data_IF_954059254663
#
_entry.id   IF_954059254663
#
_cell.length_a   1.000
_cell.length_b   1.000
_cell.length_c   1.000
_cell.angle_alpha   90.00
_cell.angle_beta   90.00
_cell.angle_gamma   90.00
#
_symmetry.space_group_name_H-M   'P 1'
#
loop_
_entity.id
_entity.type
_entity.pdbx_description
1 polymer ?
#
# COMPACT_ATOMS: atom_id res chain seq x y z
N UNK A 1 -23.30 24.45 1.28
CA UNK A 1 -22.71 23.58 2.05
C UNK A 1 -22.75 23.73 3.45
N UNK A 2 -22.87 24.74 4.03
CA UNK A 2 -22.76 25.23 5.30
C UNK A 2 -24.08 25.12 6.10
N UNK A 3 -25.09 25.42 4.78
CA UNK A 3 -26.72 25.00 5.18
C UNK A 3 -27.15 23.19 5.16
N UNK A 4 -26.11 22.71 4.28
CA UNK A 4 -26.35 21.31 4.23
C UNK A 4 -25.89 21.11 5.78
N UNK A 5 -24.98 21.58 6.24
CA UNK A 5 -24.29 20.75 7.88
C UNK A 5 -25.28 21.14 8.61
N UNK A 6 -25.92 22.68 8.44
CA UNK A 6 -27.11 22.71 9.40
C UNK A 6 -28.48 22.14 9.61
N UNK A 7 -28.71 22.16 8.44
CA UNK A 7 -30.03 20.89 8.27
C UNK A 7 -29.87 19.46 8.52
N UNK A 8 -28.36 18.97 8.45
CA UNK A 8 -27.95 17.26 9.17
C UNK A 8 -27.10 17.96 9.93
N UNK A 9 -27.55 18.27 10.84
CA UNK A 9 -26.69 18.93 12.72
C UNK A 9 -25.28 18.45 12.60
N UNK A 10 -24.69 18.42 11.28
CA UNK A 10 -23.10 18.03 11.15
C UNK A 10 -22.39 19.25 11.87
N UNK A 11 -21.47 18.82 12.46
CA UNK A 11 -20.49 20.13 12.93
C UNK A 11 -19.30 20.34 11.47
N UNK A 12 -18.86 21.56 11.19
CA UNK A 12 -17.64 21.37 10.24
C UNK A 12 -16.27 21.92 12.01
N UNK A 13 -15.39 21.51 11.63
CA UNK A 13 -14.20 21.27 12.44
C UNK A 13 -12.77 21.73 12.58
N UNK A 14 -12.70 22.32 11.30
CA UNK A 14 -11.66 23.29 10.43
C UNK A 14 -11.26 24.76 11.17
N UNK A 15 -12.85 24.99 12.06
CA UNK A 15 -12.32 26.36 13.17
C UNK A 15 -12.72 26.27 14.79
N UNK A 16 -12.15 25.14 15.08
CA UNK A 16 -12.24 24.84 16.49
C UNK A 16 -10.98 24.82 16.61
N UNK A 17 -9.85 24.81 16.60
CA UNK A 17 -8.54 25.00 16.73
C UNK A 17 -7.84 26.64 16.63
N UNK A 18 -7.47 27.55 17.10
CA UNK A 18 -6.62 28.18 16.47
C UNK A 18 -5.12 27.79 16.42
N UNK A 19 -5.12 28.29 15.22
CA UNK A 19 -3.79 27.83 14.29
C UNK A 19 -3.23 29.13 13.45
N UNK A 20 -1.70 29.39 13.13
CA UNK A 20 -1.73 30.08 12.51
C UNK A 20 -2.03 30.29 11.49
N UNK A 21 -2.34 31.35 10.42
CA UNK A 21 -2.89 31.86 8.98
C UNK A 21 -2.44 30.59 8.27
N UNK A 22 -1.42 30.12 8.10
CA UNK A 22 -0.69 29.22 7.21
C UNK A 22 -1.19 27.77 7.31
N UNK A 23 -1.62 27.39 8.40
CA UNK A 23 -2.28 26.14 8.46
C UNK A 23 -4.06 26.00 8.59
N UNK A 24 -4.38 27.31 8.10
CA UNK A 24 -6.31 27.60 8.17
C UNK A 24 -6.60 27.48 6.80
N UNK A 25 -5.65 27.66 5.28
CA UNK A 25 -6.30 27.72 4.02
C UNK A 25 -6.04 26.62 3.28
N UNK A 26 -6.50 25.61 2.82
CA UNK A 26 -6.65 24.73 1.69
C UNK A 26 -6.53 24.78 0.54
N UNK A 27 -6.55 26.28 0.00
CA UNK A 27 -6.16 25.91 -1.45
C UNK A 27 -5.31 27.77 -1.71
N UNK A 28 -4.85 27.77 -2.14
CA UNK A 28 -4.07 28.99 -2.57
C UNK A 28 -3.33 29.00 -4.37
N UNK A 29 -3.93 30.48 -4.83
CA UNK A 29 -3.25 30.93 -5.89
C UNK A 29 -2.25 31.32 -6.41
N UNK A 30 -1.76 31.40 -7.37
CA UNK A 30 -0.39 32.29 -8.38
C UNK A 30 -0.55 33.89 -7.77
N UNK A 31 -1.73 34.50 -7.78
CA UNK A 31 -1.51 35.78 -7.44
C UNK A 31 -1.78 36.27 -6.01
N UNK A 32 -1.94 34.87 -4.81
CA UNK A 32 -1.49 35.51 -3.22
C UNK A 32 -3.01 35.34 -3.10
N UNK A 33 -3.61 35.03 -3.85
CA UNK A 33 -5.57 34.71 -2.52
C UNK A 33 -5.31 33.12 -2.01
N UNK A 34 -6.12 33.30 -0.66
CA UNK A 34 -5.68 31.76 -0.14
C UNK A 34 -7.46 31.68 0.63
N UNK A 35 -7.99 30.20 0.05
CA UNK A 35 -9.21 29.92 0.93
C UNK A 35 -9.29 28.71 1.49
N UNK A 36 -10.33 28.43 2.47
CA UNK A 36 -10.37 27.03 3.46
C UNK A 36 -11.76 26.77 1.93
N UNK A 37 -11.60 25.64 1.26
CA UNK A 37 -12.68 25.23 0.22
C UNK A 37 -12.56 23.48 0.45
N UNK A 38 -11.63 23.31 1.49
CA UNK A 38 -11.58 21.78 2.05
C UNK A 38 -11.90 21.51 3.19
N UNK A 39 -13.42 20.63 3.48
CA UNK A 39 -13.68 20.99 5.08
C UNK A 39 -13.24 19.62 5.70
N UNK A 40 -12.94 19.66 6.88
CA UNK A 40 -13.34 17.92 7.84
C UNK A 40 -14.91 18.03 8.65
N UNK A 41 -16.05 17.63 8.23
CA UNK A 41 -16.83 17.76 8.99
C UNK A 41 -17.51 16.11 9.29
N UNK A 42 -18.29 16.07 10.71
CA UNK A 42 -18.45 15.04 11.33
C UNK A 42 -19.51 15.27 12.29
N UNK A 43 -20.38 14.35 11.94
CA UNK A 43 -21.65 13.95 13.13
C UNK A 43 -21.80 14.58 14.53
N UNK A 44 -22.85 14.30 15.27
CA UNK A 44 -22.52 14.75 16.41
C UNK A 44 -22.33 13.68 17.09
N UNK A 45 -22.32 12.37 17.50
CA UNK A 45 -21.97 11.13 17.80
C UNK A 45 -20.18 10.97 18.16
N UNK A 46 -19.26 11.96 17.30
CA UNK A 46 -17.90 11.94 17.42
C UNK A 46 -18.02 13.56 18.70
N UNK A 47 -17.45 13.53 19.39
CA UNK A 47 -17.51 14.01 20.63
C UNK A 47 -16.54 14.59 20.43
N UNK A 48 -16.57 16.46 20.58
CA UNK A 48 -15.73 17.28 19.90
C UNK A 48 -14.21 17.31 20.24
N UNK A 49 -14.13 16.78 22.04
CA UNK A 49 -13.00 15.88 22.50
C UNK A 49 -12.04 15.01 21.93
N UNK A 50 -12.91 14.20 21.26
CA UNK A 50 -12.06 13.28 20.15
C UNK A 50 -11.36 13.96 19.05
N UNK A 51 -11.91 15.14 18.37
CA UNK A 51 -10.98 15.87 17.03
C UNK A 51 -10.36 16.55 18.06
N UNK A 52 -8.57 16.03 17.91
CA UNK A 52 -7.36 16.52 18.41
C UNK A 52 -6.63 17.45 17.68
N UNK A 53 -6.58 17.81 16.65
CA UNK A 53 -5.99 18.50 15.74
C UNK A 53 -6.66 18.86 14.23
N UNK A 54 -6.86 19.72 13.50
CA UNK A 54 -7.14 19.67 12.09
C UNK A 54 -6.36 21.04 11.32
N UNK A 55 -5.86 20.68 10.50
CA UNK A 55 -4.78 22.26 9.66
C UNK A 55 -4.29 21.42 8.84
N UNK A 56 -3.91 22.33 8.06
CA UNK A 56 -3.29 22.50 6.38
C UNK A 56 -2.02 22.29 6.55
N UNK A 57 -1.38 20.59 5.89
CA UNK A 57 0.16 20.72 5.89
C UNK A 57 0.52 21.44 4.82
N UNK A 58 1.03 22.77 4.66
CA UNK A 58 1.56 23.17 3.47
C UNK A 58 2.74 22.86 2.70
N UNK A 59 3.78 22.14 3.47
CA UNK A 59 4.73 21.38 2.88
C UNK A 59 4.32 20.13 2.40
N UNK A 60 3.50 19.57 2.43
CA UNK A 60 3.07 18.19 1.63
C UNK A 60 2.97 18.85 -0.16
N UNK A 61 3.99 17.77 -0.79
CA UNK A 61 3.49 17.89 -2.25
C UNK A 61 2.23 17.11 -2.78
N UNK A 62 1.22 17.99 -2.89
CA UNK A 62 0.09 16.98 -3.42
C UNK A 62 -0.09 17.18 -4.86
N UNK A 63 0.76 17.90 -5.54
CA UNK A 63 0.86 18.21 -6.59
C UNK A 63 -0.61 19.02 -7.87
N UNK A 64 -1.09 20.14 -6.45
CA UNK A 64 -2.61 20.47 -6.70
C UNK A 64 -2.30 22.05 -6.73
N UNK A 65 -3.15 22.57 -6.76
CA UNK A 65 -3.09 24.14 -6.09
C UNK A 65 -4.24 24.13 -4.97
N UNK A 66 -4.39 22.56 -4.46
CA UNK A 66 -5.01 22.57 -2.84
C UNK A 66 -3.86 22.08 -2.15
N UNK A 67 -3.93 22.54 -1.01
CA UNK A 67 -2.98 21.83 0.37
C UNK A 67 -3.84 20.67 1.31
N UNK A 68 -3.13 19.60 1.73
CA UNK A 68 -3.73 18.91 2.55
C UNK A 68 -4.25 19.23 3.59
N UNK A 69 -5.16 18.83 3.37
CA UNK A 69 -6.09 18.88 4.92
C UNK A 69 -5.63 17.72 6.00
N UNK A 70 -5.32 17.67 7.15
CA UNK A 70 -5.13 16.41 8.32
C UNK A 70 -6.18 16.93 9.24
N UNK A 71 -6.23 15.95 9.53
CA UNK A 71 -7.51 15.54 11.05
C UNK A 71 -6.69 14.54 11.74
N UNK A 72 -6.47 14.78 13.47
CA UNK A 72 -6.25 13.80 14.47
C UNK A 72 -6.97 14.17 14.87
N UNK A 73 -7.56 12.36 15.02
CA UNK A 73 -8.69 12.07 15.74
C UNK A 73 -7.98 10.92 16.51
N UNK A 74 -9.16 11.20 18.07
CA UNK A 74 -8.78 10.23 19.14
C UNK A 74 -10.06 9.36 19.24
N UNK A 75 -9.95 8.04 18.33
CA UNK A 75 -11.09 7.09 18.19
C UNK A 75 -10.91 6.01 19.75
N UNK A 76 -11.89 6.32 20.34
CA UNK A 76 -12.21 4.91 21.35
C UNK A 76 -12.76 3.59 21.05
N UNK A 77 -11.39 2.92 20.03
CA UNK A 77 -12.06 1.35 20.05
C UNK A 77 -11.67 0.73 20.89
N UNK A 78 -11.96 -0.39 21.84
CA UNK A 78 -11.51 -1.94 22.26
C UNK A 78 -11.19 -2.67 21.17
N UNK A 79 -10.54 -2.74 20.66
CA UNK A 79 -9.31 -4.01 19.92
C UNK A 79 -10.10 -4.91 20.19
N UNK A 80 -10.64 -5.50 19.68
CA UNK A 80 -11.13 -7.20 19.75
C UNK A 80 -9.64 -7.47 19.18
N UNK A 81 -9.40 -7.60 20.85
CA UNK A 81 -7.82 -8.79 20.77
C UNK A 81 -7.99 -9.99 20.62
N UNK A 82 -8.36 -10.23 19.19
CA UNK A 82 -8.05 -11.79 18.55
C UNK A 82 -6.48 -12.06 18.88
N UNK A 83 -6.54 -12.83 19.99
CA UNK A 83 -5.53 -13.72 20.40
C UNK A 83 -4.92 -14.50 18.79
N UNK A 84 -3.93 -13.35 18.02
CA UNK A 84 -3.46 -13.82 16.90
C UNK A 84 -2.21 -14.84 17.12
N UNK A 85 -2.83 -16.34 17.36
CA UNK A 85 -2.14 -17.64 17.16
C UNK A 85 -1.10 -17.21 16.33
N UNK A 86 0.30 -17.81 16.84
CA UNK A 86 0.96 -17.41 15.71
C UNK A 86 1.18 -19.24 14.47
N UNK A 87 0.01 -18.69 13.72
CA UNK A 87 -0.11 -20.11 13.18
C UNK A 87 1.05 -20.02 12.13
N UNK A 88 1.78 -20.83 12.77
CA UNK A 88 2.50 -21.94 11.54
C UNK A 88 2.25 -22.27 10.63
N UNK A 89 2.91 -21.73 9.61
CA UNK A 89 2.06 -22.16 8.24
C UNK A 89 3.16 -22.64 7.18
N UNK A 90 2.84 -24.23 7.22
CA UNK A 90 3.62 -24.85 5.79
C UNK A 90 3.16 -24.87 4.51
N UNK A 91 4.82 -24.03 3.93
CA UNK A 91 4.10 -23.49 2.58
C UNK A 91 5.34 -24.84 2.13
N UNK A 92 5.02 -25.32 0.99
CA UNK A 92 5.77 -26.18 0.02
C UNK A 92 6.80 -25.02 -0.80
N UNK A 93 8.12 -25.73 -0.63
CA UNK A 93 9.43 -25.19 -1.44
C UNK A 93 9.61 -24.71 -2.74
N UNK A 94 8.47 -23.84 -3.58
CA UNK A 94 8.11 -23.82 -4.79
C UNK A 94 9.48 -23.71 -5.75
N UNK A 95 10.59 -22.44 -5.04
CA UNK A 95 11.58 -22.44 -5.45
C UNK A 95 12.86 -23.09 -6.26
N UNK A 96 12.72 -24.25 -4.97
CA UNK A 96 13.39 -25.42 -5.51
C UNK A 96 13.18 -26.27 -6.90
N UNK A 97 12.15 -25.94 -7.64
CA UNK A 97 11.74 -26.50 -9.24
C UNK A 97 12.95 -25.91 -10.46
N UNK A 98 13.16 -24.42 -9.76
CA UNK A 98 14.47 -24.07 -10.41
C UNK A 98 16.14 -24.70 -10.39
N UNK A 99 16.43 -25.88 -9.71
CA UNK A 99 16.87 -26.79 -9.86
C UNK A 99 16.33 -28.26 -10.68
N UNK A 100 16.75 -28.51 -11.95
CA UNK A 100 16.87 -29.54 -12.70
C UNK A 100 16.77 -30.84 -11.91
N UNK A 101 17.40 -30.84 -11.18
CA UNK A 101 17.39 -32.28 -10.84
C UNK A 101 16.26 -32.59 -10.07
N UNK A 102 16.02 -31.31 -8.89
CA UNK A 102 14.69 -31.47 -8.06
C UNK A 102 13.15 -31.51 -8.89
N UNK A 103 13.47 -30.98 -10.20
CA UNK A 103 11.76 -30.61 -11.30
C UNK A 103 12.07 -32.21 -11.80
N UNK A 104 13.03 -33.00 -12.35
CA UNK A 104 12.77 -34.20 -12.31
C UNK A 104 12.50 -35.24 -11.58
N UNK A 105 12.89 -34.94 -10.52
CA UNK A 105 12.19 -35.93 -9.02
C UNK A 105 10.96 -35.70 -9.12
N UNK A 106 10.59 -34.49 -9.19
CA UNK A 106 8.83 -34.10 -9.06
C UNK A 106 8.09 -35.04 -10.13
N UNK A 107 8.17 -34.35 -11.18
CA UNK A 107 7.78 -35.06 -12.72
C UNK A 107 7.44 -36.78 -12.33
N UNK A 108 8.58 -37.23 -11.94
CA UNK A 108 8.75 -38.92 -11.46
C UNK A 108 7.55 -39.15 -10.16
N UNK A 109 7.50 -38.47 -9.73
CA UNK A 109 6.68 -38.50 -8.01
C UNK A 109 5.37 -38.04 -8.43
N UNK A 110 5.00 -37.59 -9.63
CA UNK A 110 4.02 -36.88 -9.68
C UNK A 110 3.22 -38.47 -10.91
N UNK A 111 4.07 -38.55 -11.83
CA UNK A 111 3.48 -39.81 -12.49
C UNK A 111 3.20 -40.51 -11.61
N UNK A 112 3.96 -41.24 -10.70
CA UNK A 112 4.14 -41.93 -9.58
C UNK A 112 2.72 -42.20 -9.24
N UNK A 113 2.22 -41.28 -8.67
CA UNK A 113 1.13 -40.82 -7.75
C UNK A 113 0.03 -40.62 -8.71
N UNK A 114 0.19 -40.20 -9.79
CA UNK A 114 -1.03 -40.47 -10.87
C UNK A 114 -1.80 -41.94 -11.03
N UNK A 115 -0.77 -42.72 -11.06
CA UNK A 115 -0.38 -44.27 -11.60
C UNK A 115 -1.10 -44.94 -10.36
N UNK A 116 -0.99 -44.67 -9.22
CA UNK A 116 -1.38 -44.96 -8.25
C UNK A 116 -3.01 -44.46 -7.86
N UNK A 117 -3.43 -43.24 -8.30
CA UNK A 117 -4.69 -42.92 -7.79
C UNK A 117 -4.89 -42.12 -9.47
N UNK A 118 -5.06 -42.89 -10.29
CA UNK A 118 -5.75 -42.07 -11.25
C UNK A 118 -7.36 -41.60 -11.30
N UNK A 119 -7.56 -40.59 -12.15
CA UNK A 119 -8.92 -40.17 -12.10
C UNK A 119 -9.57 -41.37 -13.43
N UNK A 120 -10.62 -41.78 -12.61
CA UNK A 120 -11.27 -42.72 -13.54
C UNK A 120 -12.81 -42.25 -14.19
N UNK A 121 -13.19 -42.90 -14.84
CA UNK A 121 -14.09 -42.06 -15.81
C UNK A 121 -15.53 -42.26 -14.96
N UNK A 122 -15.91 -42.93 -13.99
CA UNK A 122 -16.97 -42.91 -12.89
C UNK A 122 -16.87 -41.85 -11.89
N UNK A 123 -15.55 -40.72 -11.46
CA UNK A 123 -15.71 -40.31 -10.63
C UNK A 123 -16.43 -39.31 -10.79
N UNK A 124 -17.19 -38.55 -9.95
CA UNK A 124 -17.67 -36.90 -9.60
C UNK A 124 -16.71 -35.99 -9.97
N UNK A 125 -17.30 -34.96 -10.12
CA UNK A 125 -16.35 -33.77 -11.14
C UNK A 125 -15.33 -33.48 -9.72
N UNK A 126 -15.78 -34.01 -8.04
CA UNK A 126 -15.26 -33.40 -6.96
C UNK A 126 -14.45 -34.30 -6.54
N UNK A 127 -14.62 -35.56 -7.05
CA UNK A 127 -13.65 -37.02 -6.18
C UNK A 127 -12.42 -36.52 -7.63
N UNK A 128 -12.67 -36.02 -8.69
CA UNK A 128 -11.47 -35.71 -10.43
C UNK A 128 -10.93 -34.62 -9.23
N UNK A 129 -10.92 -33.78 -9.40
CA UNK A 129 -10.73 -32.40 -8.39
C UNK A 129 -9.48 -32.79 -6.76
N UNK A 130 -10.27 -33.88 -6.36
CA UNK A 130 -9.46 -33.89 -4.68
C UNK A 130 -8.45 -34.80 -5.66
N UNK A 131 -8.39 -35.45 -6.32
CA UNK A 131 -7.81 -36.76 -6.56
C UNK A 131 -6.35 -35.74 -7.25
N UNK A 132 -6.89 -35.43 -8.07
CA UNK A 132 -5.47 -34.43 -8.90
C UNK A 132 -4.67 -33.35 -7.87
N UNK A 133 -5.74 -32.22 -7.25
CA UNK A 133 -5.16 -31.80 -5.85
C UNK A 133 -4.35 -32.55 -5.49
N UNK A 134 -4.49 -33.42 -4.59
CA UNK A 134 -3.49 -34.40 -3.89
C UNK A 134 -2.32 -34.85 -4.05
N UNK A 135 -2.72 -35.46 -5.86
CA UNK A 135 -1.43 -36.10 -6.50
C UNK A 135 -0.46 -34.74 -6.57
N UNK A 136 -0.87 -33.65 -6.85
CA UNK A 136 0.26 -32.82 -7.23
C UNK A 136 0.91 -32.13 -5.58
N UNK A 137 -0.08 -32.24 -4.58
CA UNK A 137 0.35 -31.61 -2.77
C UNK A 137 1.14 -32.66 -2.62
N UNK A 138 1.11 -33.89 -2.71
CA UNK A 138 1.73 -35.02 -2.26
C UNK A 138 3.03 -35.29 -2.98
N UNK A 139 2.81 -35.42 -4.27
CA UNK A 139 4.34 -35.40 -5.20
C UNK A 139 5.12 -34.19 -4.92
N UNK A 140 4.32 -32.74 -4.64
CA UNK A 140 5.03 -31.84 -4.15
C UNK A 140 5.83 -31.57 -3.10
N UNK A 141 5.16 -31.90 -2.28
CA UNK A 141 5.58 -32.29 -0.69
C UNK A 141 6.41 -33.39 -0.48
N UNK A 142 6.96 -34.32 -1.62
CA UNK A 142 7.96 -35.39 -1.21
C UNK A 142 9.27 -35.27 -1.98
N UNK A 143 8.69 -34.33 -3.40
CA UNK A 143 10.15 -33.65 -4.23
C UNK A 143 10.86 -32.31 -3.52
N UNK A 144 9.55 -31.51 -3.43
CA UNK A 144 10.17 -29.81 -2.84
C UNK A 144 10.48 -29.53 -1.69
N UNK A 145 9.83 -30.64 -0.92
CA UNK A 145 10.26 -30.66 0.35
C UNK A 145 9.15 -29.35 1.12
N UNK A 146 9.00 -28.93 2.45
CA UNK A 146 8.07 -27.71 3.14
C UNK A 146 8.84 -26.98 3.98
N UNK A 147 8.36 -25.47 3.93
CA UNK A 147 9.07 -24.81 5.17
C UNK A 147 8.07 -24.22 5.84
N UNK A 148 8.74 -23.86 6.93
CA UNK A 148 7.40 -23.56 8.09
C UNK A 148 8.02 -22.71 8.01
N UNK A 149 6.74 -21.33 7.96
CA UNK A 149 6.58 -19.51 7.79
C UNK A 149 6.08 -19.61 8.89
N UNK A 150 7.07 -18.84 9.84
CA UNK A 150 6.20 -18.38 11.12
C UNK A 150 6.04 -16.73 10.77
N UNK A 151 4.66 -16.77 10.31
CA UNK A 151 3.77 -15.50 10.34
C UNK A 151 3.95 -14.63 11.90
N UNK A 152 5.40 -14.20 11.98
CA UNK A 152 5.84 -13.01 12.96
C UNK A 152 5.47 -11.60 12.11
N UNK A 153 4.41 -10.69 12.57
CA UNK A 153 4.35 -9.63 11.80
C UNK A 153 5.21 -8.76 11.60
N UNK A 154 6.44 -8.96 12.18
CA UNK A 154 7.43 -7.95 12.49
C UNK A 154 8.70 -8.38 11.35
N UNK A 155 8.62 -9.12 10.50
CA UNK A 155 9.39 -9.32 9.30
C UNK A 155 8.50 -9.01 8.07
N UNK A 156 8.30 -7.30 7.70
CA UNK A 156 7.53 -7.01 6.96
C UNK A 156 8.14 -7.53 5.80
N UNK A 157 7.43 -8.10 5.27
CA UNK A 157 7.93 -8.81 3.36
C UNK A 157 7.68 -7.16 3.20
N UNK A 158 8.56 -6.50 2.19
CA UNK A 158 8.75 -5.56 1.69
C UNK A 158 7.54 -5.25 0.39
N UNK A 159 6.59 -4.63 0.82
CA UNK A 159 5.36 -4.38 0.38
C UNK A 159 5.68 -3.76 -1.09
N UNK A 160 6.91 -3.19 -1.30
CA UNK A 160 7.41 -2.54 -2.65
C UNK A 160 8.77 -3.48 -2.98
N UNK A 161 8.89 -4.55 -3.02
CA UNK A 161 10.13 -5.00 -3.88
C UNK A 161 11.56 -4.03 -4.45
N UNK A 162 10.07 -3.07 -5.22
CA UNK A 162 10.85 -2.22 -6.67
C UNK A 162 11.03 -0.98 -5.85
N UNK A 163 10.65 -0.26 -4.62
CA UNK A 163 11.54 0.40 -3.73
C UNK A 163 12.80 0.69 -3.48
N UNK A 164 13.86 0.51 -4.47
CA UNK A 164 14.88 0.41 -3.80
C UNK A 164 16.15 1.54 -3.34
N UNK A 165 17.00 1.67 -2.88
CA UNK A 165 17.63 2.53 -2.46
C UNK A 165 17.85 4.51 -3.16
N UNK A 166 18.17 4.08 -4.50
CA UNK A 166 18.03 5.01 -5.41
C UNK A 166 16.99 5.72 -5.31
N UNK A 167 15.89 4.66 -5.49
CA UNK A 167 14.08 5.71 -5.84
C UNK A 167 14.07 6.32 -4.34
N UNK A 168 13.97 6.22 -3.44
CA UNK A 168 13.90 6.66 -2.44
C UNK A 168 14.85 8.12 -2.20
N UNK A 169 16.04 7.96 -2.83
CA UNK A 169 17.44 9.28 -2.80
C UNK A 169 16.49 9.78 -3.55
N UNK A 170 15.87 9.74 -5.14
CA UNK A 170 15.75 10.55 -5.76
C UNK A 170 13.49 11.11 -5.37
N UNK A 171 12.88 10.23 -4.57
CA UNK A 171 12.44 11.25 -3.81
C UNK A 171 12.80 12.34 -2.71
N UNK A 172 13.62 11.74 -1.94
CA UNK A 172 14.38 12.88 -1.25
C UNK A 172 14.89 13.87 -1.69
N UNK A 173 15.48 14.10 -3.04
CA UNK A 173 15.90 15.29 -4.09
C UNK A 173 14.62 15.89 -4.73
N UNK A 174 13.95 15.20 -5.27
CA UNK A 174 12.78 16.13 -5.41
C UNK A 174 11.18 16.32 -4.12
N UNK A 175 11.71 15.94 -2.86
CA UNK A 175 11.15 16.86 -1.79
C UNK A 175 12.01 18.05 -1.39
N UNK A 176 13.55 18.21 -1.42
CA UNK A 176 14.67 18.79 -1.30
C UNK A 176 14.07 20.36 -2.06
N UNK A 177 13.85 19.87 -3.45
CA UNK A 177 13.75 20.79 -4.78
C UNK A 177 12.22 21.78 -4.77
N UNK A 178 11.28 20.59 -3.92
CA UNK A 178 9.75 20.81 -3.70
C UNK A 178 9.60 22.12 -2.98
N UNK A 179 10.69 21.84 -1.56
CA UNK A 179 10.18 23.09 -0.51
C UNK A 179 11.43 24.09 -0.73
N UNK A 180 12.08 24.38 -1.53
CA UNK A 180 13.47 25.10 -2.23
C UNK A 180 12.17 26.19 -3.25
N UNK A 181 11.61 25.52 -3.91
CA UNK A 181 10.66 26.20 -5.30
C UNK A 181 9.41 26.66 -4.19
N UNK A 182 9.06 26.08 -2.86
CA UNK A 182 7.65 26.89 -2.10
C UNK A 182 8.45 28.14 -1.62
N UNK A 183 9.24 27.72 -1.25
CA UNK A 183 10.58 29.31 -0.23
C UNK A 183 10.80 30.26 -1.59
N UNK A 184 11.21 29.81 -2.32
CA UNK A 184 11.90 31.32 -3.25
C UNK A 184 10.71 31.51 -4.16
N UNK A 185 10.37 30.52 -4.89
CA UNK A 185 8.84 30.88 -5.83
C UNK A 185 9.39 31.44 -7.22
N UNK A 186 10.49 31.31 -7.69
CA UNK A 186 11.43 32.01 -8.64
C UNK A 186 11.26 30.76 -9.88
N UNK A 187 11.02 31.21 -10.95
CA UNK A 187 10.66 30.47 -12.40
C UNK A 187 11.95 29.52 -12.33
N UNK A 188 12.81 29.94 -11.78
CA UNK A 188 14.48 28.72 -12.07
C UNK A 188 14.77 27.44 -11.14
N UNK A 189 13.60 27.91 -9.84
CA UNK A 189 13.53 26.98 -8.82
C UNK A 189 11.97 26.21 -8.89
N UNK A 190 11.37 26.40 -9.84
CA UNK A 190 10.21 25.93 -10.71
C UNK A 190 10.88 25.23 -11.64
N UNK A 191 11.81 25.25 -12.52
CA UNK A 191 11.85 24.87 -13.47
C UNK A 191 13.15 23.45 -12.77
N UNK A 192 14.12 23.53 -11.83
CA UNK A 192 14.39 22.58 -11.21
C UNK A 192 13.67 21.31 -10.50
N UNK A 193 12.56 21.91 -9.98
CA UNK A 193 11.55 21.20 -9.54
C UNK A 193 10.69 20.13 -10.31
N UNK A 194 10.46 21.12 -11.22
CA UNK A 194 9.79 19.83 -12.75
C UNK A 194 10.21 19.26 -12.86
N UNK A 195 11.90 19.25 -13.43
CA UNK A 195 12.93 18.25 -14.13
C UNK A 195 13.05 17.35 -13.25
N UNK A 196 13.32 17.24 -11.91
CA UNK A 196 13.62 16.57 -10.52
C UNK A 196 12.73 15.16 -10.88
N UNK A 197 11.17 16.51 -10.36
CA UNK A 197 9.97 15.44 -10.92
C UNK A 197 9.67 14.29 -11.86
N UNK A 198 10.01 15.28 -13.16
CA UNK A 198 9.88 14.21 -14.24
C UNK A 198 10.76 13.10 -14.05
N UNK A 199 12.29 13.39 -13.90
CA UNK A 199 12.87 12.38 -14.21
C UNK A 199 12.96 11.24 -12.94
N UNK A 200 12.34 11.42 -11.46
CA UNK A 200 11.91 10.99 -9.98
C UNK A 200 10.24 10.00 -10.57
N UNK A 201 9.77 10.07 -11.52
CA UNK A 201 8.54 9.47 -12.24
C UNK A 201 8.79 8.86 -12.99
N UNK A 202 9.40 9.08 -13.70
CA UNK A 202 10.16 7.98 -15.09
C UNK A 202 10.88 7.01 -14.35
N UNK A 203 11.67 7.12 -13.46
CA UNK A 203 12.10 6.17 -13.06
C UNK A 203 11.08 5.07 -11.74
N UNK A 204 10.64 6.19 -11.36
CA UNK A 204 9.66 5.06 -10.50
C UNK A 204 8.83 4.31 -11.44
N UNK A 205 8.29 4.46 -12.66
CA UNK A 205 7.34 3.88 -13.66
C UNK A 205 8.16 3.07 -14.32
N UNK A 206 9.52 3.07 -14.62
CA UNK A 206 10.64 2.18 -15.31
C UNK A 206 10.68 0.87 -14.36
N UNK A 207 11.22 1.57 -13.02
CA UNK A 207 11.18 0.76 -11.89
C UNK A 207 10.43 -0.75 -12.04
N UNK A 208 8.81 -0.01 -11.78
CA UNK A 208 7.65 -0.64 -11.52
C UNK A 208 7.54 -1.65 -12.81
N UNK A 209 7.74 -1.39 -14.23
CA UNK A 209 7.41 -1.90 -15.40
C UNK A 209 8.45 -2.82 -15.37
N UNK A 210 9.29 -2.91 -14.93
CA UNK A 210 10.51 -3.88 -15.04
C UNK A 210 10.56 -4.86 -13.56
N UNK A 211 9.95 -4.34 -12.57
CA UNK A 211 9.24 -5.44 -11.50
C UNK A 211 8.31 -6.56 -12.04
N UNK A 212 7.31 -5.42 -12.77
CA UNK A 212 6.07 -6.49 -13.17
C UNK A 212 6.42 -7.24 -14.34
N UNK A 213 7.68 -7.50 -15.31
CA UNK A 213 7.94 -8.17 -16.03
C UNK A 213 8.78 -9.60 -15.49
N UNK A 214 9.31 -9.28 -14.55
CA UNK A 214 10.31 -10.40 -14.14
C UNK A 214 9.55 -11.27 -13.19
N UNK A 215 8.17 -10.53 -12.72
CA UNK A 215 7.41 -11.41 -11.61
C UNK A 215 6.47 -11.87 -12.31
N UNK A 216 5.90 -11.50 -13.59
CA UNK A 216 4.55 -12.09 -14.30
C UNK A 216 4.92 -12.88 -15.60
N UNK A 217 6.14 -13.24 -15.79
CA UNK A 217 6.43 -14.28 -16.95
C UNK A 217 7.06 -15.77 -15.95
#
# INVERSE_FOLDING_TARGET
MIDLCTFNELRINNTFYDHKEQHKFTFSNTRGHRSTIDYIVTNRYIHPLQILDIRTLNSADVGSDHSLLLAKIKLKFKPHKKLRQETQEVKINIESLWDLSIKQLHEKRLTEKIQVKPIKAEDSINTSWDKLKNNIKEAACEALGTRTIKRNNSTKINKTPWFRPEIKEKCREKKIAYLNYRTLRTRESFETYRRIRNETTALVRQTKNQHWEIFSK
#
